data_IF_765369679079
#
_entry.id   IF_765369679079
#
_cell.length_a   1.000
_cell.length_b   1.000
_cell.length_c   1.000
_cell.angle_alpha   90.00
_cell.angle_beta   90.00
_cell.angle_gamma   90.00
#
_symmetry.space_group_name_H-M   'P 1'
#
loop_
_entity.id
_entity.type
_entity.pdbx_description
1 polymer ?
#
# COMPACT_ATOMS: atom_id res chain seq x y z
N UNK A 1 6.73 21.77 -1.11
CA UNK A 1 6.11 21.06 -1.87
C UNK A 1 5.68 22.90 -2.94
N UNK A 2 5.49 23.74 -2.05
CA UNK A 2 4.84 25.35 -3.02
C UNK A 2 6.30 25.57 -3.55
N UNK A 3 7.40 25.56 -2.64
CA UNK A 3 8.58 26.09 -3.27
C UNK A 3 9.26 25.50 -4.52
N UNK A 4 9.12 24.05 -4.64
CA UNK A 4 9.59 22.92 -5.86
C UNK A 4 8.55 23.58 -6.88
N UNK A 5 7.21 24.03 -6.56
CA UNK A 5 6.21 24.22 -7.85
C UNK A 5 6.41 25.12 -8.41
N UNK A 6 7.15 26.25 -7.75
CA UNK A 6 6.85 27.61 -7.82
C UNK A 6 8.06 27.79 -8.78
N UNK A 7 9.46 26.88 -8.75
CA UNK A 7 10.71 26.85 -8.85
C UNK A 7 10.83 26.47 -10.77
N UNK A 8 9.41 25.76 -10.87
CA UNK A 8 9.27 24.67 -11.92
C UNK A 8 8.09 25.09 -12.79
N UNK A 9 7.58 26.22 -12.10
CA UNK A 9 6.49 26.95 -13.32
C UNK A 9 7.06 27.29 -14.65
N UNK A 10 8.28 27.98 -14.59
CA UNK A 10 8.66 28.18 -16.20
C UNK A 10 9.61 27.19 -16.72
N UNK A 11 9.27 25.61 -16.55
CA UNK A 11 9.90 24.78 -17.31
C UNK A 11 9.38 24.51 -18.69
N UNK A 12 7.53 24.68 -18.56
CA UNK A 12 6.88 24.32 -19.80
C UNK A 12 6.27 23.10 -18.96
N UNK A 13 6.57 22.73 -18.41
CA UNK A 13 5.86 21.47 -17.78
C UNK A 13 4.25 21.58 -16.91
N UNK A 14 3.51 20.81 -17.14
CA UNK A 14 2.11 21.02 -16.30
C UNK A 14 2.65 20.52 -14.78
N UNK A 15 2.10 20.98 -13.87
CA UNK A 15 2.52 20.49 -12.19
C UNK A 15 1.40 20.13 -11.79
N UNK A 16 0.52 18.70 -11.48
CA UNK A 16 -0.29 18.18 -10.44
C UNK A 16 0.15 18.11 -9.28
N UNK A 17 -0.55 18.22 -7.90
CA UNK A 17 -0.37 18.28 -7.01
C UNK A 17 -1.79 17.22 -6.73
N UNK A 18 -1.64 15.86 -6.57
CA UNK A 18 -2.91 15.31 -5.91
C UNK A 18 -2.93 15.26 -4.98
N UNK A 19 -4.36 14.76 -4.57
CA UNK A 19 -5.00 15.06 -3.06
C UNK A 19 -6.00 13.64 -3.00
N UNK A 20 -5.22 13.06 -1.89
CA UNK A 20 -6.61 12.25 -0.92
C UNK A 20 -6.97 12.73 0.32
N UNK A 21 -7.92 13.50 0.31
CA UNK A 21 -8.27 13.52 1.46
C UNK A 21 -8.68 12.30 2.60
N UNK A 22 -7.84 12.72 3.86
CA UNK A 22 -7.72 13.93 4.68
C UNK A 22 -6.32 14.62 4.28
N UNK A 23 -5.48 14.15 3.58
CA UNK A 23 -4.31 14.36 3.07
C UNK A 23 -4.29 15.76 2.26
N UNK A 24 -2.78 16.59 2.86
CA UNK A 24 -2.43 17.49 2.19
C UNK A 24 -2.41 17.59 0.42
N UNK A 25 -2.35 18.53 -0.21
CA UNK A 25 -2.07 18.62 -1.54
C UNK A 25 -0.74 18.06 -1.80
N UNK A 26 -0.66 16.96 -2.70
CA UNK A 26 1.18 16.67 -3.22
C UNK A 26 1.48 15.11 -1.39
N UNK A 27 0.93 15.34 -0.74
CA UNK A 27 0.91 13.99 0.34
C UNK A 27 0.21 12.75 0.08
N UNK A 28 1.39 12.07 0.58
CA UNK A 28 1.24 10.12 0.16
C UNK A 28 1.34 9.65 1.42
N UNK A 29 1.04 8.36 1.69
CA UNK A 29 1.09 7.68 3.08
C UNK A 29 1.36 6.29 2.22
N UNK A 30 1.96 5.51 3.07
CA UNK A 30 2.19 4.05 2.57
C UNK A 30 0.71 3.09 2.26
N UNK A 31 -0.62 3.28 3.02
CA UNK A 31 -1.91 3.00 3.16
C UNK A 31 -2.51 3.79 2.01
N UNK A 32 -1.73 5.14 1.63
CA UNK A 32 -3.35 5.45 1.08
C UNK A 32 -2.08 6.65 -0.33
N UNK A 33 -2.38 6.48 -1.36
CA UNK A 33 -1.77 6.71 -2.24
C UNK A 33 -3.05 7.37 -3.60
N UNK A 34 -2.99 8.57 -4.43
CA UNK A 34 -3.79 8.94 -5.92
C UNK A 34 -3.59 7.79 -6.58
N UNK A 35 -4.93 7.75 -7.49
CA UNK A 35 -4.34 7.25 -8.83
C UNK A 35 -4.47 8.22 -9.63
N UNK A 36 -3.79 8.58 -10.23
CA UNK A 36 -2.73 9.36 -11.18
C UNK A 36 -3.87 8.77 -13.18
N UNK A 37 -4.98 9.76 -13.39
CA UNK A 37 -5.49 9.72 -14.71
C UNK A 37 -3.96 9.38 -15.82
N UNK A 38 -4.48 8.72 -17.09
CA UNK A 38 -4.20 8.81 -18.11
C UNK A 38 -3.15 9.99 -18.36
N UNK A 39 -3.28 10.88 -18.36
CA UNK A 39 -2.79 12.35 -18.47
C UNK A 39 -1.31 12.33 -17.75
N UNK A 40 -1.14 11.97 -16.72
CA UNK A 40 0.38 12.04 -16.46
C UNK A 40 1.57 11.23 -16.61
N UNK A 41 2.21 11.76 -17.62
CA UNK A 41 3.36 11.67 -17.81
C UNK A 41 4.35 10.58 -17.03
N UNK A 42 4.89 11.52 -15.92
CA UNK A 42 5.65 11.33 -14.60
C UNK A 42 5.27 11.30 -13.59
N UNK A 43 6.03 10.79 -12.44
CA UNK A 43 5.69 11.64 -11.22
C UNK A 43 7.33 11.22 -10.79
N UNK A 44 7.23 13.15 -9.89
CA UNK A 44 8.58 13.11 -9.24
C UNK A 44 8.19 13.00 -7.34
N UNK A 45 8.71 12.04 -7.12
CA UNK A 45 8.58 11.84 -5.32
C UNK A 45 9.81 12.39 -4.41
N UNK A 46 9.89 13.51 -3.65
CA UNK A 46 10.26 14.45 -3.11
C UNK A 46 10.54 13.61 -1.71
N UNK A 47 11.52 12.85 -1.29
CA UNK A 47 11.23 11.77 0.69
C UNK A 47 12.73 11.17 -0.28
N UNK A 48 13.13 10.58 1.18
CA UNK A 48 14.00 9.47 1.33
C UNK A 48 12.62 8.51 1.21
N UNK A 49 13.38 6.67 1.23
CA UNK A 49 12.93 5.51 1.17
C UNK A 49 11.99 5.41 0.16
N UNK A 50 11.85 4.24 0.34
CA UNK A 50 10.91 3.91 -1.46
C UNK A 50 9.00 3.33 -0.91
N UNK A 51 8.82 3.49 0.29
CA UNK A 51 8.04 2.57 0.60
C UNK A 51 6.68 3.24 0.51
N UNK A 52 6.50 4.69 0.52
CA UNK A 52 4.97 6.03 -0.27
C UNK A 52 5.37 5.45 -1.40
N UNK A 53 6.72 5.85 -2.03
CA UNK A 53 6.56 5.95 -3.46
C UNK A 53 6.19 4.35 -3.97
N UNK A 54 6.35 3.64 -3.58
CA UNK A 54 5.96 2.10 -3.80
C UNK A 54 4.26 1.65 -4.01
N UNK A 55 3.55 2.52 -2.87
CA UNK A 55 2.19 2.32 -2.95
C UNK A 55 1.74 3.39 -4.08
N UNK A 56 2.63 4.27 -4.81
CA UNK A 56 2.03 5.01 -5.68
C UNK A 56 2.03 4.69 -6.81
N UNK A 57 3.34 3.43 -7.00
CA UNK A 57 3.46 2.94 -8.04
C UNK A 57 2.70 2.07 -8.59
N UNK A 58 2.46 1.10 -7.14
CA UNK A 58 1.55 -0.10 -7.33
C UNK A 58 -0.22 0.31 -8.11
N UNK A 59 -0.49 1.70 -7.61
CA UNK A 59 -1.97 2.06 -7.69
C UNK A 59 -1.74 2.69 -9.53
N UNK A 60 -0.31 3.10 -9.93
CA UNK A 60 -0.05 3.71 -11.32
C UNK A 60 1.22 2.76 -11.91
N UNK A 61 0.69 1.30 -12.60
CA UNK A 61 2.24 0.83 -13.16
C UNK A 61 2.55 1.40 -14.51
N UNK A 62 1.94 2.32 -14.65
CA UNK A 62 2.28 2.47 -16.58
C UNK A 62 3.33 4.27 -16.03
N UNK A 63 2.73 4.46 -14.99
CA UNK A 63 3.25 6.44 -15.00
C UNK A 63 4.81 6.09 -14.57
N UNK A 64 5.51 7.10 -14.92
CA UNK A 64 7.15 7.00 -14.73
C UNK A 64 7.23 7.51 -13.57
N UNK A 65 8.04 6.88 -12.61
CA UNK A 65 8.38 7.45 -11.61
C UNK A 65 9.56 7.73 -11.15
N UNK A 66 10.15 8.84 -10.29
CA UNK A 66 11.56 9.20 -9.91
C UNK A 66 11.47 9.39 -8.71
N UNK A 67 12.35 9.46 -8.06
CA UNK A 67 12.22 10.19 -6.40
C UNK A 67 13.61 11.03 -6.28
N UNK A 68 13.22 11.85 -5.77
CA UNK A 68 14.71 12.74 -5.35
C UNK A 68 14.48 12.86 -3.74
N UNK A 69 15.73 12.46 -3.55
CA UNK A 69 16.07 12.19 -1.78
C UNK A 69 17.09 13.65 -1.67
N UNK A 70 16.37 14.40 -0.85
CA UNK A 70 16.98 15.74 -0.28
C UNK A 70 17.82 15.57 0.42
N UNK A 71 18.19 14.41 1.21
CA UNK A 71 19.39 14.24 2.14
C UNK A 71 20.53 13.73 0.89
N UNK A 72 20.31 12.68 0.25
CA UNK A 72 21.48 12.34 0.07
C UNK A 72 21.77 13.10 -1.37
N UNK A 73 20.58 13.91 -2.16
CA UNK A 73 20.65 15.04 -3.30
C UNK A 73 21.01 14.17 -4.56
N UNK A 74 20.37 13.12 -4.32
CA UNK A 74 20.05 12.07 -5.63
C UNK A 74 18.98 11.96 -6.19
N UNK A 75 18.91 12.17 -7.82
CA UNK A 75 17.66 11.76 -8.41
C UNK A 75 17.50 10.63 -9.10
N UNK A 76 16.66 9.54 -9.01
CA UNK A 76 16.93 8.34 -9.67
C UNK A 76 15.33 8.00 -10.30
N UNK A 77 15.78 7.40 -11.17
CA UNK A 77 14.39 6.82 -11.78
C UNK A 77 14.37 5.64 -10.97
N UNK A 78 12.89 5.12 -10.52
CA UNK A 78 12.14 4.29 -9.39
C UNK A 78 11.60 2.89 -10.45
N UNK A 79 12.04 1.96 -10.41
CA UNK A 79 10.71 0.88 -10.80
C UNK A 79 10.19 -0.17 -9.51
N UNK A 80 9.11 -0.56 -9.60
CA UNK A 80 8.83 -1.31 -8.88
C UNK A 80 8.10 -2.53 -9.58
N UNK A 81 8.50 -3.80 -9.49
CA UNK A 81 8.66 -5.45 -10.06
C UNK A 81 7.13 -5.73 -10.20
N UNK A 82 6.55 -5.78 -10.82
CA UNK A 82 5.11 -6.19 -10.54
C UNK A 82 4.66 -7.46 -10.73
N UNK A 83 5.66 -8.17 -11.66
CA UNK A 83 5.79 -9.39 -11.97
C UNK A 83 5.96 -10.33 -10.77
N UNK A 84 6.94 -9.78 -10.00
CA UNK A 84 7.00 -9.98 -8.88
C UNK A 84 6.09 -10.13 -7.32
N UNK A 85 5.14 -9.04 -7.33
CA UNK A 85 4.46 -8.48 -6.22
C UNK A 85 3.23 -9.58 -7.10
N UNK A 86 2.65 -9.46 -8.33
CA UNK A 86 1.46 -10.45 -8.56
C UNK A 86 2.03 -11.99 -8.48
N UNK A 87 3.05 -12.90 -9.00
CA UNK A 87 3.59 -13.69 -8.86
C UNK A 87 3.68 -14.44 -6.99
N UNK A 88 4.00 -13.12 -6.00
CA UNK A 88 3.94 -13.69 -4.46
C UNK A 88 2.44 -13.38 -4.41
N UNK A 89 1.06 -12.62 -4.83
CA UNK A 89 0.10 -12.46 -4.23
C UNK A 89 -0.15 -13.49 -4.67
N UNK A 90 -0.16 -14.09 -6.17
CA UNK A 90 -1.13 -15.40 -6.39
C UNK A 90 -0.44 -16.34 -5.35
N UNK A 91 0.52 -17.09 -5.43
CA UNK A 91 0.85 -17.54 -4.40
C UNK A 91 0.43 -18.12 -3.47
N UNK A 92 0.61 -16.97 -2.86
CA UNK A 92 -0.66 -16.54 -1.22
C UNK A 92 -1.91 -17.08 -1.75
N UNK A 93 -2.41 -16.85 -2.48
CA UNK A 93 -4.17 -17.32 -3.02
C UNK A 93 -4.22 -18.60 -3.14
N UNK A 94 -2.94 -18.83 -3.79
CA UNK A 94 -3.39 -20.31 -4.01
C UNK A 94 -3.01 -21.37 -2.94
N UNK A 95 -2.06 -20.82 -2.21
CA UNK A 95 -2.25 -21.87 -0.59
C UNK A 95 -3.50 -21.49 0.15
N UNK A 96 -3.68 -20.23 0.04
CA UNK A 96 -5.22 -19.63 0.94
C UNK A 96 -6.48 -20.86 0.75
N UNK A 97 -6.36 -20.82 -0.99
CA UNK A 97 -7.39 -21.71 -1.87
C UNK A 97 -7.54 -23.30 -0.97
N UNK A 98 -6.39 -23.89 -0.37
CA UNK A 98 -6.55 -25.18 0.24
C UNK A 98 -6.73 -25.25 1.77
N UNK A 99 -6.60 -23.95 2.60
CA UNK A 99 -6.89 -23.51 3.73
C UNK A 99 -8.37 -24.17 4.32
N UNK A 100 -8.47 -24.29 5.21
CA UNK A 100 -9.47 -24.39 5.87
C UNK A 100 -10.36 -23.89 7.53
N UNK A 101 -9.04 -23.32 7.70
CA UNK A 101 -8.66 -22.48 9.16
C UNK A 101 -8.19 -21.26 8.93
N UNK A 102 -8.79 -19.75 8.81
CA UNK A 102 -8.01 -18.68 8.71
C UNK A 102 -7.76 -17.47 10.22
N UNK A 103 -6.89 -17.15 10.47
CA UNK A 103 -6.80 -16.12 10.93
C UNK A 103 -7.22 -14.41 10.83
N UNK A 104 -8.01 -13.83 11.12
CA UNK A 104 -8.35 -12.55 10.87
C UNK A 104 -7.63 -11.51 11.62
N UNK A 105 -6.54 -10.84 11.54
CA UNK A 105 -5.66 -10.30 12.05
C UNK A 105 -6.35 -8.82 12.07
N UNK A 106 -6.28 -8.16 12.95
CA UNK A 106 -7.42 -7.17 13.23
C UNK A 106 -6.31 -6.01 14.29
N UNK A 107 -5.38 -4.95 13.37
CA UNK A 107 -4.70 -4.09 14.16
C UNK A 107 -5.32 -3.00 15.57
N UNK A 108 -5.50 -3.15 16.51
CA UNK A 108 -5.77 -2.08 17.75
C UNK A 108 -4.90 -1.05 18.10
N UNK A 109 -3.92 -0.52 17.53
CA UNK A 109 -3.26 0.69 17.60
C UNK A 109 -4.03 1.72 16.49
N UNK A 110 -4.18 3.03 17.34
CA UNK A 110 -4.70 4.40 16.41
C UNK A 110 -5.62 4.35 15.91
N UNK A 111 -6.05 4.09 14.43
CA UNK A 111 -6.85 4.32 13.40
C UNK A 111 -6.77 3.13 12.29
N UNK A 112 -6.18 2.16 12.46
CA UNK A 112 -6.02 0.94 12.13
C UNK A 112 -7.22 0.05 12.44
N UNK A 113 -7.46 -0.83 10.94
CA UNK A 113 -8.49 -1.73 11.31
C UNK A 113 -9.76 -0.71 11.18
N UNK A 114 -11.14 -1.38 10.43
CA UNK A 114 -12.55 -1.38 9.94
C UNK A 114 -13.21 -2.65 10.15
N UNK A 115 -13.89 -2.30 11.60
CA UNK A 115 -14.90 -3.48 11.83
C UNK A 115 -15.94 -4.14 11.43
N UNK A 116 -16.22 -3.37 10.14
CA UNK A 116 -17.09 -3.71 9.56
C UNK A 116 -16.58 -4.35 8.16
N UNK A 117 -15.55 -4.38 7.85
CA UNK A 117 -14.73 -5.06 7.03
C UNK A 117 -14.30 -6.37 7.37
N UNK A 118 -13.97 -6.60 8.66
CA UNK A 118 -13.58 -8.08 9.70
C UNK A 118 -14.62 -8.81 9.90
N UNK A 119 -15.97 -7.90 10.23
CA UNK A 119 -17.14 -8.58 10.35
C UNK A 119 -17.86 -9.54 8.86
N UNK A 120 -17.48 -8.52 7.17
CA UNK A 120 -17.64 -8.89 6.74
C UNK A 120 -16.76 -10.02 5.86
N UNK A 121 -15.74 -9.68 6.37
CA UNK A 121 -14.62 -11.42 5.87
C UNK A 121 -14.89 -12.35 7.06
N UNK A 122 -15.15 -12.21 8.17
CA UNK A 122 -16.12 -13.39 8.88
C UNK A 122 -17.14 -13.80 8.34
N UNK A 123 -18.33 -12.81 8.03
CA UNK A 123 -19.30 -13.72 7.22
C UNK A 123 -19.30 -14.44 6.31
N UNK A 124 -17.96 -13.83 5.09
CA UNK A 124 -18.00 -14.60 3.82
C UNK A 124 -17.02 -16.20 4.16
N UNK A 125 -15.98 -15.74 5.34
CA UNK A 125 -15.90 -17.64 5.50
C UNK A 125 -17.07 -18.63 6.06
N UNK A 126 -17.94 -18.20 6.90
CA UNK A 126 -18.59 -18.72 7.10
C UNK A 126 -19.75 -18.97 6.27
N UNK A 127 -20.29 -18.40 5.54
CA UNK A 127 -20.80 -18.68 4.10
C UNK A 127 -20.11 -19.67 2.94
N UNK A 128 -18.65 -19.79 3.41
CA UNK A 128 -18.34 -20.90 2.76
C UNK A 128 -17.78 -22.50 3.75
N UNK A 129 -18.54 -22.43 4.74
CA UNK A 129 -18.26 -23.21 5.97
C UNK A 129 -16.37 -23.07 6.38
N UNK A 130 -15.84 -22.01 6.43
CA UNK A 130 -14.21 -22.17 6.54
C UNK A 130 -14.59 -21.85 8.42
N UNK A 131 -13.55 -21.71 8.83
CA UNK A 131 -13.54 -21.71 10.15
C UNK A 131 -12.49 -20.51 10.53
N UNK A 132 -12.48 -20.12 11.43
CA UNK A 132 -11.60 -18.65 11.59
C UNK A 132 -11.67 -18.32 13.11
N UNK A 133 -10.25 -17.33 13.24
CA UNK A 133 -10.60 -16.95 14.46
C UNK A 133 -10.06 -15.63 14.65
N UNK A 134 -10.46 -14.39 15.14
CA UNK A 134 -10.48 -13.27 14.81
C UNK A 134 -9.15 -12.77 16.39
N UNK A 135 -8.12 -12.44 15.75
CA UNK A 135 -6.59 -12.25 16.50
C UNK A 135 -6.22 -10.17 16.68
N UNK A 136 -6.81 -9.91 17.76
CA UNK A 136 -6.42 -9.10 17.66
C UNK A 136 -5.04 -8.20 18.36
N UNK A 137 -4.49 -7.38 17.71
CA UNK A 137 -3.03 -7.25 17.83
C UNK A 137 -2.55 -5.55 18.13
N UNK A 138 -1.99 -5.14 18.87
CA UNK A 138 -1.63 -3.99 18.55
C UNK A 138 -0.51 -3.83 17.10
N UNK A 139 0.52 -4.95 17.57
CA UNK A 139 1.78 -5.16 16.65
C UNK A 139 2.12 -6.25 16.12
N UNK A 140 2.16 -6.38 14.76
CA UNK A 140 2.15 -7.64 14.16
C UNK A 140 3.33 -8.36 13.73
N UNK A 141 3.73 -9.44 14.67
CA UNK A 141 5.09 -10.05 14.48
C UNK A 141 5.16 -11.63 14.21
N UNK A 142 5.67 -12.20 13.33
CA UNK A 142 5.97 -13.50 12.94
C UNK A 142 5.87 -14.47 14.45
N UNK A 143 6.64 -14.77 15.40
CA UNK A 143 6.56 -15.20 16.53
C UNK A 143 5.37 -15.25 17.12
N UNK A 144 4.67 -14.30 17.50
CA UNK A 144 3.34 -14.24 17.60
C UNK A 144 2.19 -14.74 17.07
N UNK A 145 2.20 -14.85 15.80
CA UNK A 145 1.49 -15.33 14.92
C UNK A 145 1.60 -16.97 14.87
N UNK A 146 2.70 -17.23 15.02
CA UNK A 146 3.37 -18.74 15.38
C UNK A 146 2.49 -19.49 16.06
N UNK A 147 2.46 -18.79 17.46
CA UNK A 147 1.56 -19.26 18.28
C UNK A 147 0.19 -20.17 18.09
N UNK A 148 -0.34 -19.45 16.59
CA UNK A 148 -1.77 -20.05 15.91
C UNK A 148 -1.61 -21.64 15.51
N UNK A 149 -1.36 -22.22 16.03
CA UNK A 149 -1.08 -23.69 15.56
C UNK A 149 -2.46 -24.13 14.59
N UNK A 150 -3.42 -23.73 14.97
CA UNK A 150 -4.63 -24.59 14.57
C UNK A 150 -4.90 -23.21 12.79
N UNK A 151 -4.32 -22.47 13.05
CA UNK A 151 -4.51 -21.54 11.93
C UNK A 151 -3.91 -21.66 10.54
N UNK A 152 -4.35 -22.22 9.68
CA UNK A 152 -3.80 -22.48 8.41
C UNK A 152 -3.10 -21.36 7.67
N UNK A 153 -4.08 -20.10 7.47
CA UNK A 153 -3.57 -18.87 6.87
C UNK A 153 -3.94 -17.47 7.82
#
# INVERSE_FOLDING_TARGET
LKAVRASLENSGLEIILPQCKPLSPGEILGCTSPQLGDSCDAVVYLGDGRFHLESLMIHNPSVKAYQYDPYSRKFTREHYDFNVLMRNRKGAVDIARKCCTFGIIQGTLGRQGNIKIVEELERRLEAKNKKFFRILLSEIFPDKLAKFEEVDW
#
